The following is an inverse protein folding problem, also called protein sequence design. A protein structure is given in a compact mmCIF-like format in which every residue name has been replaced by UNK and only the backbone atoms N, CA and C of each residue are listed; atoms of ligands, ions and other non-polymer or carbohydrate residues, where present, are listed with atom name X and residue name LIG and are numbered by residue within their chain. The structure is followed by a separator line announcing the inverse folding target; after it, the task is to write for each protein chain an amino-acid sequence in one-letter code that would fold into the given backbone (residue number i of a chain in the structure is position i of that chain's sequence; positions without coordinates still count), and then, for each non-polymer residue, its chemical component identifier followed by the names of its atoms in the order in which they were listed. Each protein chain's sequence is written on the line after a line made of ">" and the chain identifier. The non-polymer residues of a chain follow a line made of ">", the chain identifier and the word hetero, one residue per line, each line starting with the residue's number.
data_IF_255568363792
#
_entry.id   IF_255568363792
#
_cell.length_a   1.000
_cell.length_b   1.000
_cell.length_c   1.000
_cell.angle_alpha   90.00
_cell.angle_beta   90.00
_cell.angle_gamma   90.00
#
_symmetry.space_group_name_H-M   'P 1'
#
loop_
_entity.id
_entity.type
_entity.pdbx_description
1 polymer ?
#
# COMPACT_ATOMS: atom_id res chain seq x y z
N UNK A 1 7.27 -20.29 -38.13
CA UNK A 1 6.94 -18.90 -37.00
C UNK A 1 8.16 -18.80 -36.39
N UNK A 2 8.54 -17.62 -36.24
CA UNK A 2 9.27 -17.21 -35.42
C UNK A 2 9.65 -17.75 -33.98
N UNK A 3 9.94 -18.71 -32.65
CA UNK A 3 9.98 -19.03 -31.70
C UNK A 3 10.05 -18.19 -30.21
N UNK A 4 10.83 -16.97 -31.50
CA UNK A 4 11.67 -15.48 -30.44
C UNK A 4 11.12 -14.64 -31.29
N UNK A 5 10.72 -13.53 -29.91
CA UNK A 5 10.85 -12.33 -30.18
C UNK A 5 12.07 -11.51 -30.03
N UNK A 6 12.54 -10.90 -31.65
CA UNK A 6 13.75 -10.45 -31.62
C UNK A 6 13.63 -8.60 -30.53
N UNK A 7 15.12 -8.57 -30.11
CA UNK A 7 14.77 -7.07 -28.98
C UNK A 7 14.54 -5.99 -30.16
N UNK A 8 13.80 -5.23 -29.81
CA UNK A 8 13.15 -3.93 -30.89
C UNK A 8 13.96 -2.80 -30.47
N UNK A 9 14.56 -2.60 -29.54
CA UNK A 9 15.38 -0.96 -28.85
C UNK A 9 16.48 -1.44 -28.53
N UNK A 10 17.36 -2.50 -28.41
CA UNK A 10 19.03 -2.33 -28.23
C UNK A 10 19.72 -1.82 -29.23
N UNK A 11 20.26 -1.00 -28.76
CA UNK A 11 21.06 0.12 -29.57
C UNK A 11 20.31 1.57 -29.07
N UNK A 12 19.34 1.97 -28.68
CA UNK A 12 18.47 3.15 -28.59
C UNK A 12 17.93 3.41 -27.44
N UNK A 13 16.86 2.20 -26.26
CA UNK A 13 16.88 2.40 -24.97
C UNK A 13 17.95 2.28 -24.27
N UNK A 14 18.67 1.02 -24.90
CA UNK A 14 19.85 0.80 -23.51
C UNK A 14 20.28 0.39 -24.89
N UNK A 15 22.13 -0.39 -24.68
CA UNK A 15 23.28 -1.16 -25.40
C UNK A 15 22.80 -2.09 -25.69
N UNK A 16 23.20 -2.45 -27.34
CA UNK A 16 23.36 -3.53 -28.45
C UNK A 16 24.35 -4.60 -27.43
N UNK A 17 25.16 -3.84 -26.82
CA UNK A 17 26.94 -4.88 -26.65
C UNK A 17 26.32 -5.26 -25.17
N UNK A 18 26.24 -6.54 -25.26
CA UNK A 18 25.81 -7.53 -23.83
C UNK A 18 27.15 -7.23 -22.90
N UNK A 19 28.12 -6.95 -22.78
CA UNK A 19 28.93 -6.52 -22.10
C UNK A 19 28.68 -4.84 -21.87
N UNK A 20 28.91 -3.82 -22.13
CA UNK A 20 28.26 -2.58 -21.82
C UNK A 20 27.08 -2.99 -21.18
N UNK A 21 25.90 -3.46 -21.69
CA UNK A 21 24.62 -3.59 -20.98
C UNK A 21 24.71 -4.55 -20.05
N UNK A 22 25.77 -5.43 -19.84
CA UNK A 22 25.63 -5.94 -18.54
C UNK A 22 26.44 -5.13 -17.04
N UNK A 23 27.29 -4.38 -17.46
CA UNK A 23 27.83 -3.44 -16.99
C UNK A 23 27.01 -1.81 -16.60
N UNK A 24 26.43 -1.77 -17.50
CA UNK A 24 25.13 -0.51 -17.12
C UNK A 24 24.21 -1.26 -16.32
N UNK A 25 23.63 -2.18 -16.27
CA UNK A 25 22.53 -2.75 -15.54
C UNK A 25 22.92 -2.93 -14.09
N UNK A 26 24.07 -3.66 -13.92
CA UNK A 26 25.04 -3.29 -12.72
C UNK A 26 25.17 -2.44 -12.12
N UNK A 27 25.89 -1.61 -12.51
CA UNK A 27 25.65 0.25 -11.96
C UNK A 27 24.37 0.62 -11.62
N UNK A 28 23.71 0.57 -12.34
CA UNK A 28 22.15 1.36 -12.19
C UNK A 28 22.24 0.22 -10.97
N UNK A 29 21.41 -1.06 -10.67
CA UNK A 29 21.49 -2.13 -9.53
C UNK A 29 21.99 -1.42 -8.18
N UNK A 30 23.92 -1.10 -8.73
CA UNK A 30 24.42 -0.87 -7.68
C UNK A 30 25.00 0.08 -6.66
N UNK A 31 23.80 1.03 -7.91
CA UNK A 31 23.86 2.64 -7.45
C UNK A 31 22.30 3.00 -6.79
N UNK A 32 21.53 1.96 -6.84
CA UNK A 32 20.64 2.08 -6.15
C UNK A 32 20.56 1.60 -4.54
N UNK A 33 20.28 2.60 -3.89
CA UNK A 33 20.33 2.10 -2.29
C UNK A 33 19.19 2.18 -1.47
N UNK A 34 18.52 0.43 -1.56
CA UNK A 34 17.44 -0.09 -0.75
C UNK A 34 17.53 0.29 0.64
N UNK A 35 16.85 1.40 1.25
CA UNK A 35 16.95 1.54 2.61
C UNK A 35 16.30 0.12 2.87
N UNK A 36 16.91 -0.26 4.31
CA UNK A 36 17.04 -1.61 4.31
C UNK A 36 14.96 -1.99 5.13
N UNK A 37 13.78 -2.03 4.06
CA UNK A 37 12.91 -2.78 4.79
C UNK A 37 12.79 -4.34 4.19
N UNK A 38 12.76 -4.50 5.53
CA UNK A 38 12.64 -6.51 5.93
C UNK A 38 11.66 -6.91 4.78
N UNK A 39 10.57 -6.37 4.40
CA UNK A 39 9.27 -6.73 3.68
C UNK A 39 10.25 -6.75 2.09
N UNK A 40 9.11 -7.49 1.30
CA UNK A 40 9.57 -7.94 -0.37
C UNK A 40 8.60 -7.38 -0.96
N UNK A 41 8.31 -6.96 -1.73
CA UNK A 41 7.28 -6.26 -2.78
C UNK A 41 6.80 -7.16 -3.32
N UNK A 42 5.71 -7.50 -3.38
CA UNK A 42 4.84 -8.49 -4.35
C UNK A 42 4.65 -7.77 -5.80
N UNK A 43 4.42 -6.68 -6.02
CA UNK A 43 4.12 -5.82 -7.04
C UNK A 43 4.90 -4.67 -7.33
N UNK A 44 5.36 -4.34 -8.93
CA UNK A 44 6.42 -3.03 -9.01
C UNK A 44 5.21 -2.08 -9.80
N UNK A 45 5.61 -1.27 -9.84
CA UNK A 45 5.89 -0.23 -11.01
C UNK A 45 7.00 0.52 -11.24
N UNK A 46 7.04 0.28 -12.72
CA UNK A 46 8.52 1.04 -13.01
C UNK A 46 8.71 1.75 -14.61
N UNK A 47 9.32 2.64 -14.63
CA UNK A 47 9.77 3.37 -15.99
C UNK A 47 10.15 2.10 -17.10
N UNK A 48 9.83 3.15 -18.48
CA UNK A 48 10.31 2.08 -19.72
C UNK A 48 10.67 3.43 -20.42
N UNK A 49 11.12 4.71 -20.47
CA UNK A 49 12.16 4.98 -21.19
C UNK A 49 13.06 4.45 -21.26
N UNK A 50 14.01 5.19 -21.93
CA UNK A 50 15.67 4.40 -22.23
C UNK A 50 16.38 5.02 -20.88
N UNK A 51 17.35 4.34 -20.48
CA UNK A 51 17.75 3.63 -19.49
C UNK A 51 19.22 4.95 -19.47
N UNK A 52 19.56 5.78 -19.74
CA UNK A 52 19.90 7.12 -19.88
C UNK A 52 19.14 8.05 -19.23
N UNK A 53 17.52 7.71 -19.12
CA UNK A 53 16.68 9.01 -18.72
C UNK A 53 16.56 8.36 -17.23
N UNK A 54 15.60 6.77 -17.24
CA UNK A 54 14.86 6.37 -16.12
C UNK A 54 15.53 5.17 -15.98
N UNK A 55 16.82 4.66 -16.05
CA UNK A 55 17.43 3.29 -15.67
C UNK A 55 17.38 3.87 -14.61
N UNK A 56 18.01 4.67 -13.51
CA UNK A 56 18.14 4.70 -12.09
C UNK A 56 17.06 4.48 -11.11
N UNK A 57 16.22 5.59 -11.36
CA UNK A 57 14.43 5.46 -11.14
C UNK A 57 14.35 3.98 -11.40
N UNK A 58 13.84 3.10 -12.61
CA UNK A 58 13.81 1.53 -12.75
C UNK A 58 14.58 0.42 -11.63
N UNK A 59 16.00 0.56 -11.43
CA UNK A 59 16.82 0.21 -10.83
C UNK A 59 16.58 0.26 -9.14
N UNK A 60 16.08 1.15 -8.68
CA UNK A 60 15.81 1.47 -7.40
C UNK A 60 14.53 0.39 -6.93
N UNK A 61 13.79 0.12 -7.80
CA UNK A 61 12.36 -1.02 -7.91
C UNK A 61 13.07 -2.54 -7.67
N UNK A 62 13.86 -2.67 -8.73
CA UNK A 62 14.57 -3.65 -9.30
C UNK A 62 15.35 -4.17 -7.73
N UNK A 63 15.95 -3.35 -6.76
CA UNK A 63 16.98 -3.76 -5.96
C UNK A 63 16.59 -3.88 -4.80
N UNK A 64 15.42 -4.00 -4.77
CA UNK A 64 14.11 -3.88 -3.43
C UNK A 64 14.40 -5.88 -3.48
N UNK A 65 14.88 -6.42 -4.75
CA UNK A 65 14.24 -7.72 -5.33
C UNK A 65 15.42 -8.76 -4.81
N UNK A 66 16.54 -8.10 -4.44
CA UNK A 66 17.87 -8.91 -4.12
C UNK A 66 17.47 -9.62 -3.20
N UNK A 67 17.10 -9.23 -1.89
CA UNK A 67 16.93 -10.60 -0.86
C UNK A 67 16.01 -11.72 -1.60
N UNK A 68 15.52 -11.94 -2.35
CA UNK A 68 14.64 -12.99 -2.79
C UNK A 68 14.50 -13.34 -4.45
N UNK A 69 15.83 -12.75 -4.91
CA UNK A 69 16.03 -12.99 -6.86
C UNK A 69 15.53 -14.35 -6.79
N UNK A 70 16.32 -15.35 -5.94
CA UNK A 70 16.83 -17.13 -6.39
C UNK A 70 15.25 -17.59 -5.94
N UNK A 71 14.12 -16.98 -5.57
CA UNK A 71 13.00 -16.82 -5.04
C UNK A 71 11.15 -16.97 -6.39
N UNK A 72 11.78 -16.20 -6.78
CA UNK A 72 11.42 -16.03 -8.09
C UNK A 72 11.69 -16.46 -9.40
N UNK A 73 10.59 -17.05 -9.52
CA UNK A 73 10.45 -18.20 -10.75
C UNK A 73 9.46 -17.44 -12.04
N UNK A 74 8.64 -17.15 -11.77
CA UNK A 74 7.93 -16.38 -12.83
C UNK A 74 7.63 -14.93 -12.71
N UNK A 75 8.22 -13.71 -13.65
CA UNK A 75 7.37 -12.38 -13.83
C UNK A 75 6.23 -12.68 -14.83
N UNK A 76 5.46 -11.79 -14.00
CA UNK A 76 4.16 -11.08 -14.88
C UNK A 76 4.22 -10.15 -15.11
N UNK A 77 4.65 -9.16 -16.37
CA UNK A 77 4.93 -8.50 -16.44
C UNK A 77 3.72 -7.41 -17.95
N UNK A 78 3.25 -6.55 -17.50
CA UNK A 78 1.94 -5.83 -17.96
C UNK A 78 2.67 -4.52 -18.95
N UNK A 79 2.66 -3.69 -19.62
CA UNK A 79 2.75 -2.66 -20.06
C UNK A 79 1.86 -1.86 -21.05
N UNK A 80 1.79 -0.47 -21.37
CA UNK A 80 1.01 -0.13 -22.47
C UNK A 80 1.38 -0.72 -24.08
N UNK A 81 0.64 -0.83 -24.87
CA UNK A 81 1.01 -0.42 -26.28
C UNK A 81 1.07 1.15 -26.58
N UNK A 82 2.41 0.60 -27.22
CA UNK A 82 2.22 2.16 -28.04
C UNK A 82 2.23 2.10 -29.88
N UNK A 83 2.24 1.27 -30.20
CA UNK A 83 2.28 0.87 -31.63
C UNK A 83 1.55 0.42 -32.02
N UNK A 84 0.65 -1.13 -31.84
CA UNK A 84 -0.12 -1.53 -32.63
C UNK A 84 -1.39 -1.55 -31.60
N UNK A 85 -2.79 -0.82 -31.89
CA UNK A 85 -3.53 -1.15 -30.68
C UNK A 85 -4.01 -2.15 -30.53
N UNK A 86 -4.77 -2.49 -29.53
CA UNK A 86 -5.14 -4.26 -28.83
C UNK A 86 -6.15 -3.29 -28.16
N UNK A 87 -7.43 -4.13 -28.58
CA UNK A 87 -8.57 -4.49 -27.54
C UNK A 87 -8.49 -5.69 -26.33
N UNK A 88 -8.63 -5.48 -25.08
CA UNK A 88 -7.80 -6.23 -24.09
C UNK A 88 -6.53 -6.09 -23.95
N UNK A 89 -5.83 -7.56 -23.64
CA UNK A 89 -4.42 -7.20 -23.47
C UNK A 89 -3.78 -8.59 -24.64
N UNK A 90 -2.68 -8.62 -25.23
CA UNK A 90 -1.91 -9.50 -25.86
C UNK A 90 -1.11 -10.19 -25.75
N UNK A 91 -0.98 -11.37 -25.76
CA UNK A 91 0.26 -12.59 -25.71
C UNK A 91 0.83 -12.40 -26.85
N UNK A 92 1.99 -12.29 -27.18
CA UNK A 92 3.03 -12.46 -27.80
C UNK A 92 2.77 -13.66 -29.06
N UNK A 93 2.39 -14.88 -29.05
CA UNK A 93 2.35 -15.79 -29.53
C UNK A 93 3.47 -16.81 -30.43
N UNK A 94 4.67 -16.04 -29.49
CA UNK A 94 6.45 -16.93 -29.40
C UNK A 94 6.72 -17.83 -28.26
N UNK A 95 7.62 -18.26 -28.10
CA UNK A 95 8.04 -19.20 -26.39
C UNK A 95 9.13 -18.35 -25.99
N UNK A 96 10.06 -17.06 -26.61
CA UNK A 96 10.88 -16.75 -26.39
C UNK A 96 10.85 -15.29 -26.45
N UNK A 97 11.59 -14.17 -25.65
CA UNK A 97 11.98 -13.28 -25.91
C UNK A 97 13.81 -12.95 -25.75
N UNK A 98 14.07 -11.95 -26.86
CA UNK A 98 15.41 -12.10 -26.91
C UNK A 98 16.24 -10.87 -25.97
N UNK A 99 17.10 -10.74 -25.60
CA UNK A 99 17.65 -9.24 -25.35
C UNK A 99 19.53 -9.65 -25.55
N UNK A 100 20.44 -8.89 -25.51
CA UNK A 100 21.75 -8.65 -25.66
C UNK A 100 22.28 -9.53 -24.52
N UNK A 101 21.94 -10.00 -23.36
CA UNK A 101 22.04 -10.43 -22.24
C UNK A 101 21.82 -12.28 -22.45
N UNK A 102 20.97 -12.62 -23.37
CA UNK A 102 20.14 -14.19 -23.45
C UNK A 102 18.62 -14.11 -23.50
N UNK A 103 18.15 -14.74 -24.15
CA UNK A 103 17.09 -14.89 -24.19
C UNK A 103 15.98 -15.35 -22.67
N UNK A 104 14.88 -15.02 -22.74
CA UNK A 104 14.06 -15.10 -21.50
C UNK A 104 12.78 -15.76 -22.35
N UNK A 105 12.74 -17.19 -21.61
CA UNK A 105 11.71 -18.31 -22.11
C UNK A 105 10.21 -17.61 -21.38
N UNK A 106 9.22 -17.84 -22.12
CA UNK A 106 8.05 -17.57 -21.75
C UNK A 106 7.28 -18.80 -20.93
N UNK A 107 6.41 -18.10 -20.10
CA UNK A 107 5.51 -18.97 -19.21
C UNK A 107 4.48 -19.49 -19.69
N UNK A 108 4.49 -20.79 -20.61
CA UNK A 108 3.12 -21.54 -21.53
C UNK A 108 2.26 -21.76 -20.57
N UNK A 109 2.30 -22.04 -19.31
CA UNK A 109 1.37 -22.75 -18.27
C UNK A 109 1.01 -21.02 -18.29
N UNK A 110 1.11 -20.17 -17.69
CA UNK A 110 0.70 -18.92 -17.29
C UNK A 110 0.23 -18.28 -18.33
N UNK A 111 0.62 -18.65 -19.59
CA UNK A 111 -0.23 -17.66 -20.71
C UNK A 111 -1.69 -18.51 -20.97
N UNK A 112 -1.37 -19.91 -21.16
CA UNK A 112 -2.38 -20.71 -21.13
C UNK A 112 -3.71 -20.76 -19.93
N UNK A 113 -3.62 -20.27 -18.77
CA UNK A 113 -4.50 -19.76 -17.87
C UNK A 113 -5.55 -18.97 -17.50
N UNK A 114 -4.90 -17.81 -18.78
CA UNK A 114 -5.77 -16.77 -19.09
C UNK A 114 -5.78 -16.63 -20.57
N UNK A 115 -5.51 -17.54 -21.76
CA UNK A 115 -5.93 -17.66 -22.32
C UNK A 115 -7.27 -17.71 -23.18
N UNK A 116 -8.35 -18.33 -22.01
CA UNK A 116 -9.76 -18.53 -22.23
C UNK A 116 -10.60 -17.04 -21.64
N UNK A 117 -9.91 -15.82 -21.58
CA UNK A 117 -10.39 -14.80 -20.91
C UNK A 117 -10.84 -14.18 -22.34
N UNK A 118 -12.17 -13.25 -22.30
CA UNK A 118 -12.74 -12.69 -23.31
C UNK A 118 -11.67 -11.40 -23.27
N UNK A 119 -11.20 -10.97 -23.07
CA UNK A 119 -9.97 -9.56 -23.51
C UNK A 119 -9.12 -10.21 -23.54
N UNK A 120 -8.28 -11.49 -23.39
CA UNK A 120 -7.14 -11.64 -23.76
C UNK A 120 -7.14 -12.42 -25.62
N UNK A 121 -5.79 -11.74 -25.91
CA UNK A 121 -5.72 -12.60 -27.12
C UNK A 121 -4.35 -12.71 -27.99
N UNK A 122 -4.20 -13.14 -28.53
CA UNK A 122 -2.91 -13.30 -29.52
C UNK A 122 -2.60 -12.45 -30.23
N UNK A 123 -1.07 -11.53 -30.53
CA UNK A 123 -1.07 -10.72 -31.14
C UNK A 123 0.25 -10.85 -31.51
N UNK A 124 0.83 -11.47 -32.24
CA UNK A 124 2.73 -11.33 -32.42
C UNK A 124 3.00 -9.68 -32.81
N UNK A 125 1.96 -9.19 -33.80
CA UNK A 125 2.20 -7.34 -33.96
C UNK A 125 2.23 -6.28 -32.98
N UNK A 126 1.21 -6.69 -31.83
CA UNK A 126 1.59 -6.07 -30.83
C UNK A 126 2.66 -5.83 -30.07
N UNK A 127 3.37 -7.01 -30.30
CA UNK A 127 4.93 -7.28 -29.08
C UNK A 127 5.90 -7.17 -30.16
N UNK A 128 5.93 -7.25 -31.47
CA UNK A 128 7.11 -7.20 -32.32
C UNK A 128 8.04 -5.84 -31.90
N UNK A 129 7.22 -4.39 -32.35
CA UNK A 129 7.97 -3.70 -31.93
C UNK A 129 7.51 -2.25 -30.54
N UNK A 130 6.87 -3.22 -29.47
CA UNK A 130 6.66 -2.30 -28.45
C UNK A 130 7.64 -2.89 -27.22
N UNK A 131 8.21 -1.33 -26.55
CA UNK A 131 9.32 -1.13 -25.80
C UNK A 131 9.26 -1.45 -24.57
N UNK A 132 7.64 -1.36 -23.79
CA UNK A 132 7.04 -0.81 -22.17
C UNK A 132 7.77 -2.19 -21.78
N UNK A 133 7.88 -3.42 -22.34
CA UNK A 133 7.87 -4.63 -21.82
C UNK A 133 9.59 -5.26 -22.08
N UNK A 134 10.31 -4.87 -23.08
CA UNK A 134 11.55 -4.78 -23.33
C UNK A 134 12.18 -4.53 -22.61
N UNK A 135 12.23 -3.26 -21.76
CA UNK A 135 13.11 -2.51 -21.50
C UNK A 135 13.58 -2.90 -20.17
N UNK A 136 12.09 -4.02 -19.17
CA UNK A 136 12.60 -4.56 -18.28
C UNK A 136 13.56 -5.62 -18.11
N UNK A 137 13.47 -6.17 -19.22
CA UNK A 137 14.00 -7.65 -19.49
C UNK A 137 15.65 -7.74 -18.83
N UNK A 138 16.36 -7.03 -19.19
CA UNK A 138 17.82 -6.74 -18.98
C UNK A 138 17.97 -6.45 -17.12
N UNK A 139 17.15 -5.33 -16.75
CA UNK A 139 17.24 -5.76 -15.47
C UNK A 139 16.54 -6.88 -14.54
N UNK A 140 16.06 -7.39 -15.06
CA UNK A 140 15.32 -8.82 -14.26
C UNK A 140 16.40 -9.94 -14.76
N UNK A 141 16.93 -10.06 -15.97
CA UNK A 141 17.99 -10.76 -15.93
C UNK A 141 19.16 -11.11 -16.14
N UNK A 142 19.64 -9.89 -14.84
CA UNK A 142 20.85 -9.46 -14.42
C UNK A 142 20.71 -9.91 -12.99
N UNK A 143 18.92 -9.65 -12.35
CA UNK A 143 19.08 -9.87 -10.87
C UNK A 143 18.58 -11.51 -10.42
N UNK A 144 17.40 -11.73 -11.23
CA UNK A 144 16.89 -13.19 -10.84
C UNK A 144 17.95 -14.19 -11.50
N UNK A 145 18.46 -14.24 -12.46
CA UNK A 145 18.82 -15.62 -13.36
C UNK A 145 17.86 -16.19 -14.00
N UNK A 146 17.50 -16.99 -13.56
CA UNK A 146 16.50 -18.34 -14.66
C UNK A 146 15.18 -17.70 -13.93
N UNK A 147 14.33 -17.71 -14.82
CA UNK A 147 12.67 -17.13 -14.48
C UNK A 147 11.85 -17.29 -15.75
N UNK A 148 11.17 -17.52 -15.56
CA UNK A 148 9.75 -17.63 -17.10
C UNK A 148 9.12 -16.01 -16.70
N UNK A 149 8.47 -15.52 -18.12
CA UNK A 149 8.23 -13.90 -18.34
C UNK A 149 6.32 -14.71 -18.86
N UNK A 150 5.29 -14.13 -18.23
CA UNK A 150 4.10 -13.99 -19.09
C UNK A 150 4.20 -12.08 -19.56
N UNK A 151 4.17 -11.86 -20.56
CA UNK A 151 4.45 -10.57 -21.28
C UNK A 151 3.19 -10.17 -21.63
N UNK A 152 2.53 -8.95 -21.25
CA UNK A 152 1.42 -8.78 -21.34
C UNK A 152 1.03 -7.30 -22.03
N UNK A 153 0.91 -7.04 -23.31
CA UNK A 153 0.60 -6.12 -24.04
C UNK A 153 -0.70 -5.26 -24.41
N UNK A 154 -0.98 -4.35 -22.83
CA UNK A 154 -2.10 -3.78 -22.97
C UNK A 154 -2.61 -2.42 -23.36
N UNK A 155 -3.83 -2.78 -24.13
CA UNK A 155 -4.62 -2.18 -25.00
C UNK A 155 -5.61 -1.25 -24.37
N UNK A 156 -6.49 -1.69 -25.32
CA UNK A 156 -8.25 -0.94 -24.56
C UNK A 156 -9.06 -1.83 -23.84
N UNK A 157 -8.45 -1.97 -22.82
CA UNK A 157 -8.96 -2.96 -21.31
C UNK A 157 -9.79 -2.02 -20.34
N UNK A 158 -11.12 -2.91 -19.55
CA UNK A 158 -10.94 -2.20 -17.76
C UNK A 158 -10.11 -2.66 -17.02
N UNK A 159 -9.73 -1.42 -15.81
CA UNK A 159 -9.15 -1.76 -14.92
C UNK A 159 -9.96 -3.59 -14.12
N UNK A 160 -11.10 -3.55 -14.23
CA UNK A 160 -11.77 -4.81 -14.03
C UNK A 160 -11.41 -6.26 -14.68
N UNK A 161 -11.19 -5.93 -16.29
CA UNK A 161 -10.60 -6.55 -16.97
C UNK A 161 -9.04 -6.77 -16.79
N UNK A 162 -8.09 -6.32 -16.25
CA UNK A 162 -6.42 -6.16 -16.09
C UNK A 162 -7.17 -7.35 -14.54
N UNK A 163 -7.63 -6.61 -13.60
CA UNK A 163 -7.61 -7.26 -12.28
C UNK A 163 -7.66 -8.84 -12.49
N UNK A 164 -8.72 -9.31 -13.65
CA UNK A 164 -9.18 -10.44 -13.85
C UNK A 164 -8.05 -11.45 -14.18
N UNK A 165 -6.90 -11.00 -15.05
CA UNK A 165 -5.99 -11.34 -15.40
C UNK A 165 -5.02 -11.71 -14.00
N UNK A 166 -4.62 -10.37 -13.04
CA UNK A 166 -3.92 -10.40 -12.44
C UNK A 166 -4.41 -11.70 -11.70
N UNK A 167 -5.85 -11.89 -10.97
CA UNK A 167 -5.80 -12.99 -9.95
C UNK A 167 -5.60 -14.06 -10.48
N UNK A 168 -6.20 -14.79 -11.72
CA UNK A 168 -5.20 -15.90 -12.59
C UNK A 168 -4.09 -16.14 -12.13
N UNK A 169 -2.70 -14.43 -12.21
CA UNK A 169 -1.69 -14.97 -12.50
C UNK A 169 -1.43 -15.22 -11.06
N UNK A 170 -1.88 -14.78 -9.95
CA UNK A 170 -1.57 -14.22 -8.68
C UNK A 170 -0.16 -14.88 -8.29
N UNK A 171 -0.06 -15.95 -7.69
CA UNK A 171 0.82 -17.04 -7.50
C UNK A 171 1.11 -16.93 -6.17
N UNK A 172 2.48 -17.39 -5.49
CA UNK A 172 2.85 -17.48 -4.33
C UNK A 172 4.28 -16.04 -4.03
N UNK A 173 4.98 -16.66 -3.26
CA UNK A 173 6.53 -15.91 -3.28
C UNK A 173 7.08 -15.94 -4.99
N UNK A 174 6.75 -17.31 -5.32
CA UNK A 174 7.30 -17.67 -6.53
C UNK A 174 7.23 -16.52 -8.03
N UNK A 175 5.78 -15.83 -7.68
CA UNK A 175 5.51 -15.01 -8.80
C UNK A 175 5.86 -13.81 -8.47
N UNK A 176 6.49 -12.79 -9.31
CA UNK A 176 6.60 -11.28 -9.21
C UNK A 176 4.95 -10.64 -10.32
N UNK A 177 4.70 -9.52 -9.89
CA UNK A 177 3.86 -8.69 -10.60
C UNK A 177 4.67 -7.21 -11.02
N UNK A 178 4.72 -7.15 -12.51
CA UNK A 178 5.59 -5.84 -12.67
C UNK A 178 4.75 -4.87 -13.83
N UNK A 179 4.11 -3.91 -13.36
CA UNK A 179 3.74 -2.78 -14.28
C UNK A 179 4.24 -1.96 -14.51
N UNK A 180 4.86 -1.78 -16.37
CA UNK A 180 5.68 -1.18 -16.91
C UNK A 180 4.72 0.37 -16.86
N UNK A 181 5.27 1.39 -16.52
CA UNK A 181 4.85 2.59 -17.25
C UNK A 181 5.46 3.85 -16.58
N UNK A 182 5.90 4.85 -17.53
CA UNK A 182 6.02 6.49 -17.26
C UNK A 182 4.91 7.30 -17.05
N UNK A 183 5.09 8.23 -16.67
CA UNK A 183 4.11 9.38 -15.55
C UNK A 183 3.54 10.11 -17.06
N UNK A 184 3.83 11.89 -16.58
CA UNK A 184 3.43 12.44 -17.50
C UNK A 184 3.89 12.40 -19.02
N UNK A 185 3.71 13.38 -19.81
CA UNK A 185 4.85 13.26 -20.97
C UNK A 185 4.57 14.34 -21.73
N UNK A 186 5.85 15.17 -22.04
CA UNK A 186 5.86 16.28 -22.78
C UNK A 186 5.52 17.72 -22.18
N UNK A 187 5.33 17.75 -20.90
CA UNK A 187 5.11 18.82 -20.39
C UNK A 187 6.12 19.64 -19.64
N UNK A 188 5.71 20.92 -19.59
CA UNK A 188 6.66 21.90 -19.08
C UNK A 188 7.30 21.45 -18.06
N UNK A 189 8.40 21.52 -17.14
CA UNK A 189 9.19 21.00 -16.10
C UNK A 189 8.43 21.25 -14.79
N UNK A 190 7.76 22.86 -14.45
CA UNK A 190 7.23 22.72 -13.46
C UNK A 190 5.65 22.13 -13.02
N UNK A 191 4.82 21.63 -14.23
CA UNK A 191 3.51 21.27 -14.93
C UNK A 191 3.70 19.76 -14.49
N UNK A 192 4.83 19.20 -14.97
CA UNK A 192 5.06 17.90 -15.32
C UNK A 192 5.50 17.54 -13.68
N UNK A 193 5.78 17.82 -12.34
CA UNK A 193 6.13 17.91 -11.32
C UNK A 193 4.82 17.92 -10.71
N UNK A 194 4.13 18.69 -10.64
CA UNK A 194 2.77 18.84 -9.94
C UNK A 194 1.56 18.15 -10.38
N UNK A 195 1.85 17.48 -11.78
CA UNK A 195 0.60 16.06 -12.29
C UNK A 195 1.32 15.24 -11.73
N UNK A 196 2.55 14.77 -11.80
CA UNK A 196 3.56 13.54 -11.58
C UNK A 196 3.33 13.33 -10.08
N UNK A 197 3.49 14.48 -9.03
CA UNK A 197 3.52 14.06 -7.55
C UNK A 197 1.88 13.96 -7.37
N UNK A 198 1.14 14.45 -7.85
CA UNK A 198 -0.56 13.85 -7.86
C UNK A 198 -0.66 12.49 -7.93
N UNK A 199 -0.38 12.37 -9.21
CA UNK A 199 -0.80 11.00 -9.87
C UNK A 199 0.05 9.89 -8.73
N UNK A 200 1.36 10.36 -8.09
CA UNK A 200 1.74 9.44 -7.55
C UNK A 200 1.17 9.16 -5.98
N UNK A 201 0.85 10.33 -5.33
CA UNK A 201 -0.02 10.36 -4.77
C UNK A 201 -1.47 9.76 -4.53
N UNK A 202 -2.27 9.82 -5.78
CA UNK A 202 -3.22 8.95 -6.47
C UNK A 202 -2.83 7.30 -5.89
N UNK A 203 -1.57 7.25 -7.09
CA UNK A 203 -1.20 5.34 -6.87
C UNK A 203 -0.74 5.08 -5.21
N UNK A 204 -0.07 5.78 -4.40
CA UNK A 204 0.27 5.31 -2.84
C UNK A 204 -1.12 5.33 -2.08
N UNK A 205 -2.23 6.07 -2.53
CA UNK A 205 -3.65 5.67 -2.13
C UNK A 205 -4.46 4.94 -2.21
N UNK A 206 -3.95 4.09 -3.88
CA UNK A 206 -4.88 2.76 -4.33
C UNK A 206 -6.26 4.27 -4.66
N UNK A 207 -5.89 4.85 -5.19
CA UNK A 207 -7.03 5.77 -5.77
C UNK A 207 -7.61 6.02 -7.21
N UNK A 208 -7.78 4.23 -8.00
CA UNK A 208 -8.07 4.43 -9.05
C UNK A 208 -9.36 5.83 -9.94
N UNK A 209 -9.56 6.11 -11.20
CA UNK A 209 -9.16 6.38 -12.32
C UNK A 209 -7.59 7.00 -12.52
N UNK A 210 -6.91 6.54 -12.88
CA UNK A 210 -5.59 7.85 -13.43
C UNK A 210 -6.07 7.41 -14.89
N UNK A 211 -5.99 8.62 -15.66
CA UNK A 211 -6.42 9.17 -16.73
C UNK A 211 -4.90 9.05 -17.90
N UNK A 212 -4.62 8.22 -19.15
CA UNK A 212 -3.43 8.29 -20.23
C UNK A 212 -2.49 9.45 -20.67
N UNK A 213 -3.13 10.90 -19.69
CA UNK A 213 -2.65 12.04 -19.55
C UNK A 213 -1.33 12.02 -18.60
N UNK A 214 -1.89 11.40 -17.58
CA UNK A 214 -1.19 11.17 -16.05
C UNK A 214 0.24 10.25 -15.91
N UNK A 215 -0.57 8.77 -16.57
CA UNK A 215 0.53 7.88 -16.93
C UNK A 215 0.48 7.04 -18.18
N UNK A 216 1.66 6.92 -18.99
CA UNK A 216 1.41 5.95 -20.14
C UNK A 216 0.55 4.48 -20.28
N UNK A 217 0.96 4.01 -19.03
CA UNK A 217 0.30 2.73 -18.80
C UNK A 217 -0.56 2.85 -17.22
N UNK A 218 -1.69 3.78 -17.66
CA UNK A 218 -2.67 4.10 -17.09
C UNK A 218 -3.76 3.03 -17.06
N UNK A 219 -3.82 2.07 -17.63
CA UNK A 219 -5.18 0.98 -17.79
C UNK A 219 -4.28 -0.18 -16.91
N UNK A 220 -2.96 -0.60 -16.83
CA UNK A 220 -2.44 -1.87 -15.94
C UNK A 220 -2.23 -1.35 -14.63
N UNK A 221 -1.66 0.36 -14.80
CA UNK A 221 -1.57 0.41 -13.33
C UNK A 221 -3.09 0.53 -12.47
N UNK A 222 -4.12 1.06 -13.30
CA UNK A 222 -5.79 1.26 -12.61
C UNK A 222 -5.97 -0.42 -12.20
N UNK A 223 -5.75 -1.18 -13.08
CA UNK A 223 -5.95 -2.47 -12.75
C UNK A 223 -5.38 -3.34 -11.68
N UNK A 224 -3.99 -3.06 -11.64
CA UNK A 224 -3.23 -3.09 -10.26
C UNK A 224 -3.94 -2.47 -9.11
N UNK A 225 -3.85 -0.96 -9.02
CA UNK A 225 -5.30 -0.32 -7.66
C UNK A 225 -5.76 -0.98 -7.41
N UNK A 226 -7.00 -1.87 -8.22
CA UNK A 226 -8.04 -2.25 -7.77
C UNK A 226 -7.51 -3.52 -7.08
N UNK A 227 -6.76 -4.21 -8.07
CA UNK A 227 -6.57 -5.93 -7.18
C UNK A 227 -5.60 -5.24 -5.92
N UNK A 228 -4.57 -4.48 -5.83
CA UNK A 228 -4.11 -4.07 -4.30
C UNK A 228 -4.80 -3.98 -3.19
N UNK A 229 -5.75 -2.91 -3.66
CA UNK A 229 -7.04 -2.71 -2.92
C UNK A 229 -7.62 -3.65 -1.94
N UNK A 230 -7.85 -4.12 -2.97
CA UNK A 230 -8.69 -6.39 -2.53
C UNK A 230 -7.66 -6.93 -1.88
N UNK A 231 -6.76 -7.08 -2.27
CA UNK A 231 -5.62 -8.24 -1.87
C UNK A 231 -4.30 -7.36 -0.41
N UNK A 232 -5.07 -6.20 0.14
CA UNK A 232 -4.19 -5.43 1.36
C UNK A 232 -3.02 -5.14 1.09
N UNK A 233 -2.71 -5.01 -0.39
CA UNK A 233 -1.30 -4.25 -0.53
C UNK A 233 -0.93 -3.01 -0.21
N UNK A 234 -0.48 -2.42 0.27
CA UNK A 234 0.35 -0.93 0.76
C UNK A 234 1.47 -0.71 -0.52
N UNK A 235 1.71 0.79 -0.87
CA UNK A 235 2.05 1.44 -1.71
C UNK A 235 2.91 2.07 -1.23
N UNK A 236 4.63 1.84 -1.69
CA UNK A 236 5.94 2.61 -1.24
C UNK A 236 6.66 3.83 -2.21
N UNK A 237 6.75 4.84 -2.32
CA UNK A 237 7.01 5.18 -2.76
C UNK A 237 8.79 5.06 -3.00
N UNK A 238 9.23 4.47 -4.31
CA UNK A 238 10.87 4.41 -3.93
C UNK A 238 11.49 5.40 -4.78
N UNK A 239 11.58 6.11 -6.01
CA UNK A 239 12.10 6.79 -6.65
C UNK A 239 10.97 7.86 -7.46
N UNK A 240 11.22 9.11 -7.72
CA UNK A 240 10.37 9.95 -8.28
C UNK A 240 11.56 10.64 -9.56
N UNK A 241 11.64 10.80 -9.96
CA UNK A 241 12.05 12.33 -11.16
C UNK A 241 11.26 12.25 -12.23
N UNK A 242 11.95 13.54 -13.27
CA UNK A 242 11.55 13.67 -14.60
C UNK A 242 12.73 13.39 -15.87
N UNK A 243 12.95 13.39 -17.06
CA UNK A 243 13.69 13.28 -17.99
C UNK A 243 14.79 14.70 -17.81
N UNK A 244 14.18 16.24 -17.29
CA UNK A 244 14.76 17.07 -16.81
C UNK A 244 16.15 17.18 -15.84
N UNK A 245 15.63 15.64 -15.28
CA UNK A 245 16.51 16.11 -14.13
C UNK A 245 17.52 14.85 -14.00
N UNK A 246 17.68 14.04 -15.68
CA UNK A 246 18.69 13.50 -16.08
C UNK A 246 18.89 14.02 -16.79
N UNK A 247 19.00 13.15 -17.83
CA UNK A 247 19.68 13.48 -19.47
C UNK A 247 19.22 14.39 -20.11
N UNK A 248 17.82 14.94 -20.09
CA UNK A 248 16.92 15.83 -21.11
C UNK A 248 16.95 17.24 -20.70
N UNK A 249 16.11 18.19 -21.39
CA UNK A 249 16.14 19.65 -21.17
C UNK A 249 14.79 19.23 -20.44
N UNK A 250 14.95 20.90 -19.44
CA UNK A 250 13.44 21.37 -18.92
C UNK A 250 12.11 21.96 -19.67
N UNK A 251 12.54 21.77 -20.79
CA UNK A 251 11.03 22.20 -22.30
C UNK A 251 10.44 21.50 -22.41
N UNK A 252 10.50 20.29 -22.58
CA UNK A 252 8.98 19.65 -22.64
C UNK A 252 9.89 17.83 -21.84
N UNK A 253 9.17 17.55 -20.99
CA UNK A 253 9.91 16.64 -19.79
C UNK A 253 8.79 15.19 -19.97
N UNK A 254 9.35 14.20 -20.06
CA UNK A 254 8.41 13.26 -19.18
C UNK A 254 8.77 12.29 -18.14
N UNK A 255 7.95 12.17 -17.19
CA UNK A 255 7.65 11.82 -15.74
C UNK A 255 8.04 10.49 -15.33
N UNK A 256 9.23 10.15 -14.41
CA UNK A 256 9.21 8.79 -13.98
C UNK A 256 9.19 8.38 -12.40
N UNK A 257 8.48 7.07 -12.09
CA UNK A 257 8.08 6.75 -10.58
C UNK A 257 8.62 5.37 -10.52
N UNK A 258 9.20 4.91 -9.54
CA UNK A 258 9.15 3.79 -9.00
C UNK A 258 8.60 3.47 -7.61
N UNK A 259 7.56 2.20 -8.08
CA UNK A 259 6.84 2.59 -6.30
C UNK A 259 6.56 0.83 -6.37
N UNK A 260 7.02 0.34 -4.55
CA UNK A 260 6.17 -0.89 -4.66
C UNK A 260 5.35 -1.41 -3.85
N UNK A 261 4.37 -2.11 -4.19
CA UNK A 261 3.61 -2.79 -3.65
C UNK A 261 3.84 -4.22 -2.44
N UNK A 262 4.20 -3.77 -1.27
CA UNK A 262 4.10 -5.06 -0.46
C UNK A 262 2.79 -5.70 -0.12
N UNK A 263 2.67 -6.62 0.34
CA UNK A 263 1.51 -7.11 1.53
C UNK A 263 1.71 -5.88 2.26
N UNK A 264 0.39 -5.71 2.94
CA UNK A 264 0.25 -4.92 4.25
C UNK A 264 1.12 -6.12 4.94
N UNK A 265 2.10 -4.87 5.94
CA UNK A 265 2.02 -5.77 6.61
C UNK A 265 0.71 -6.33 7.20
N UNK A 266 0.39 -7.44 6.91
CA UNK A 266 -0.28 -8.25 7.90
C UNK A 266 0.61 -7.85 9.44
N UNK A 267 -0.08 -7.42 10.23
CA UNK A 267 0.76 -6.61 11.68
C UNK A 267 1.58 -8.01 11.98
N UNK A 268 2.57 -7.80 11.83
CA UNK A 268 3.49 -8.91 11.91
C UNK A 268 3.75 -8.99 13.17
N UNK A 269 2.57 -10.50 13.45
CA UNK A 269 2.76 -11.06 14.72
C UNK A 269 3.85 -11.83 15.75
N UNK A 270 5.00 -11.02 15.26
CA UNK A 270 5.95 -10.77 15.96
C UNK A 270 6.66 -9.24 16.83
N UNK A 271 6.29 -8.54 16.04
CA UNK A 271 6.58 -7.24 16.75
C UNK A 271 4.99 -6.68 17.27
N UNK A 272 4.10 -6.52 16.63
CA UNK A 272 2.82 -6.73 17.09
C UNK A 272 2.15 -7.49 18.12
N UNK A 273 2.69 -8.60 18.06
CA UNK A 273 2.26 -9.91 19.23
C UNK A 273 2.99 -9.44 20.48
N UNK A 274 4.45 -8.62 20.68
CA UNK A 274 5.02 -8.64 21.85
C UNK A 274 4.33 -7.31 22.39
N UNK A 275 4.20 -6.16 21.08
CA UNK A 275 3.33 -4.95 21.77
C UNK A 275 1.86 -5.41 22.72
N UNK A 276 1.49 -6.07 21.78
CA UNK A 276 0.05 -6.29 21.90
C UNK A 276 -0.12 -7.03 23.23
N UNK A 277 0.58 -8.45 23.52
CA UNK A 277 0.86 -9.10 24.76
C UNK A 277 1.12 -8.54 25.52
N UNK A 278 2.21 -7.62 25.73
CA UNK A 278 2.81 -6.33 26.82
C UNK A 278 1.59 -5.32 27.49
N UNK A 279 1.14 -4.83 26.26
CA UNK A 279 -0.28 -3.92 27.09
C UNK A 279 -1.57 -4.77 27.18
N UNK A 280 -1.83 -5.45 26.60
CA UNK A 280 -2.84 -7.00 26.89
C UNK A 280 -2.52 -7.54 28.63
N UNK A 281 -1.39 -7.81 28.90
CA UNK A 281 -0.48 -8.23 30.63
C UNK A 281 -0.98 -6.90 31.21
N UNK A 282 -0.24 -6.30 30.28
CA UNK A 282 -0.28 -4.93 31.60
C UNK A 282 -1.62 -4.39 32.15
N UNK A 283 -2.64 -4.55 31.29
CA UNK A 283 -4.24 -3.97 31.52
C UNK A 283 -4.55 -5.14 32.44
N UNK A 284 -4.43 -6.37 32.16
CA UNK A 284 -5.06 -7.72 33.21
C UNK A 284 -4.18 -7.59 34.17
N UNK A 285 -3.23 -7.39 34.53
CA UNK A 285 -2.59 -7.04 35.88
C UNK A 285 -3.12 -5.74 36.26
N UNK A 286 -3.09 -4.61 35.87
CA UNK A 286 -3.71 -4.24 36.53
C UNK A 286 -5.06 -3.94 37.14
N UNK A 287 -5.97 -4.76 36.45
CA UNK A 287 -7.30 -4.95 37.04
C UNK A 287 -7.55 -5.98 37.73
N UNK A 288 -6.53 -6.80 37.83
CA UNK A 288 -5.70 -7.86 38.58
C UNK A 288 -5.65 -7.55 40.17
N UNK A 289 -4.50 -6.69 40.17
CA UNK A 289 -4.10 -6.01 41.23
C UNK A 289 -5.23 -5.09 41.67
N UNK A 290 -6.53 -4.56 41.20
CA UNK A 290 -6.99 -3.41 41.39
C UNK A 290 -8.33 -4.01 42.25
N UNK A 291 -8.52 -5.31 42.18
CA UNK A 291 -9.61 -6.41 42.42
C UNK A 291 -8.83 -7.24 43.77
N UNK A 292 -7.80 -7.15 43.71
CA UNK A 292 -6.65 -7.77 45.38
C UNK A 292 -6.19 -8.87 44.85
N UNK A 293 -5.89 -9.20 43.23
CA UNK A 293 -5.10 -10.14 42.70
C UNK A 293 -3.59 -10.14 42.94
N UNK A 294 -2.73 -10.97 42.77
CA UNK A 294 -1.60 -10.55 42.56
C UNK A 294 -0.90 -9.77 41.86
N UNK A 295 -0.27 -8.12 41.45
CA UNK A 295 0.24 -7.72 40.45
C UNK A 295 0.85 -8.64 39.36
N UNK A 296 0.40 -8.31 37.92
CA UNK A 296 1.09 -9.29 36.79
C UNK A 296 2.08 -8.99 36.42
N UNK A 297 3.55 -9.44 36.59
CA UNK A 297 4.80 -8.88 35.53
C UNK A 297 4.46 -8.59 34.40
N UNK A 298 4.88 -7.73 33.75
CA UNK A 298 5.13 -7.24 32.07
C UNK A 298 6.32 -7.03 31.82
N UNK A 299 6.98 -7.50 30.69
CA UNK A 299 7.88 -7.13 30.31
C UNK A 299 8.26 -5.65 29.97
N UNK A 300 9.31 -5.12 30.60
CA UNK A 300 9.88 -3.74 30.46
C UNK A 300 10.56 -3.21 29.35
N UNK A 301 9.64 -2.63 28.33
CA UNK A 301 10.12 -1.93 27.38
C UNK A 301 10.02 0.05 27.05
N UNK A 302 11.00 0.22 26.47
CA UNK A 302 11.50 1.85 26.60
C UNK A 302 10.34 2.83 26.01
N UNK A 303 9.31 2.09 25.16
CA UNK A 303 8.34 2.48 24.50
C UNK A 303 7.38 2.64 25.24
N UNK A 304 7.20 1.95 26.71
CA UNK A 304 6.03 2.30 27.46
C UNK A 304 6.19 3.33 28.05
N UNK A 305 7.11 4.03 28.30
CA UNK A 305 7.95 5.43 28.77
C UNK A 305 7.25 6.56 27.88
N UNK A 306 7.26 6.67 26.41
CA UNK A 306 6.68 7.05 25.90
C UNK A 306 5.40 7.90 26.11
N UNK A 307 4.66 8.93 25.70
CA UNK A 307 3.20 9.67 25.42
C UNK A 307 2.80 8.83 24.63
N UNK A 308 1.62 8.36 25.43
CA UNK A 308 0.46 7.49 24.51
C UNK A 308 -1.20 7.53 24.87
N UNK A 309 -1.76 6.94 23.89
CA UNK A 309 -3.18 7.46 24.06
C UNK A 309 -3.95 6.32 24.02
N UNK A 310 -4.53 5.57 24.76
CA UNK A 310 -5.25 4.27 24.77
C UNK A 310 -6.73 4.36 24.83
N UNK A 311 -7.53 3.07 24.34
CA UNK A 311 -9.12 2.49 25.14
C UNK A 311 -8.68 1.52 25.24
N UNK A 312 -9.18 0.50 26.46
CA UNK A 312 -9.10 -0.39 26.99
C UNK A 312 -10.70 -0.71 27.10
N UNK A 313 -11.42 -1.92 26.63
CA UNK A 313 -12.81 -2.49 26.11
C UNK A 313 -12.41 -3.81 27.17
N UNK A 314 -13.68 -3.99 28.02
CA UNK A 314 -13.61 -5.12 28.65
C UNK A 314 -15.42 -5.38 27.71
N UNK A 315 -15.23 -7.42 27.54
CA UNK A 315 -15.95 -8.07 26.88
C UNK A 315 -16.47 -9.11 27.95
N UNK A 316 -17.82 -10.01 27.98
CA UNK A 316 -17.86 -11.04 28.35
C UNK A 316 -19.37 -11.50 27.46
N UNK A 317 -18.68 -12.66 27.34
CA UNK A 317 -19.76 -13.68 26.24
C UNK A 317 -20.19 -12.78 24.79
N UNK A 318 -18.85 -12.17 24.74
CA UNK A 318 -19.26 -10.81 23.24
C UNK A 318 -19.73 -9.42 23.52
N UNK A 319 -20.76 -9.36 24.59
CA UNK A 319 -21.19 -8.24 24.98
C UNK A 319 -20.45 -7.36 25.89
N UNK A 320 -20.43 -5.86 26.01
CA UNK A 320 -19.64 -4.85 26.05
C UNK A 320 -20.39 -5.24 27.73
N UNK A 321 -18.35 -4.76 28.73
CA UNK A 321 -18.80 -4.90 29.98
C UNK A 321 -18.00 -3.57 30.59
N UNK A 322 -17.46 -2.65 30.15
CA UNK A 322 -16.79 -1.54 29.78
C UNK A 322 -15.51 -1.16 28.77
N UNK A 323 -16.11 0.40 28.96
CA UNK A 323 -14.80 0.95 27.84
C UNK A 323 -14.10 2.19 28.29
N UNK A 324 -13.39 2.46 28.45
CA UNK A 324 -12.89 3.85 28.95
C UNK A 324 -11.32 3.88 28.19
N UNK A 325 -11.01 5.41 27.76
CA UNK A 325 -10.01 5.82 26.93
C UNK A 325 -9.22 7.49 27.40
N UNK A 326 -8.37 7.24 26.67
CA UNK A 326 -7.97 8.85 26.28
C UNK A 326 -7.77 8.73 24.66
N UNK A 327 -7.98 10.31 24.33
CA UNK A 327 -7.93 10.85 23.10
C UNK A 327 -6.51 11.56 23.02
N UNK A 328 -5.52 11.78 23.76
CA UNK A 328 -4.55 12.42 23.86
C UNK A 328 -3.42 12.15 24.63
N UNK A 329 -1.98 11.58 24.09
CA UNK A 329 -1.44 11.23 24.89
C UNK A 329 -0.71 12.29 25.95
N UNK A 330 -1.26 12.36 27.18
CA UNK A 330 -0.89 13.35 27.77
C UNK A 330 -0.31 12.85 29.16
N UNK A 331 -0.27 11.27 29.11
CA UNK A 331 0.84 10.53 30.39
C UNK A 331 1.74 9.51 29.27
N UNK A 332 2.59 8.83 29.75
CA UNK A 332 3.33 7.59 29.90
C UNK A 332 2.04 6.30 28.97
N UNK A 333 2.35 5.61 28.03
CA UNK A 333 1.64 5.08 27.71
C UNK A 333 1.17 3.78 29.02
N UNK A 334 2.15 3.56 29.33
CA UNK A 334 2.25 2.51 31.12
C UNK A 334 0.89 2.96 32.05
N UNK A 335 1.21 4.38 32.11
CA UNK A 335 0.03 4.90 32.81
C UNK A 335 -1.43 4.98 32.56
N UNK A 336 -1.16 5.52 31.39
CA UNK A 336 -2.30 5.60 30.09
C UNK A 336 -3.18 4.04 30.39
N UNK A 337 -2.75 3.03 29.75
CA UNK A 337 -3.16 1.84 29.82
C UNK A 337 -3.41 1.47 31.15
N UNK A 338 -2.84 1.46 32.24
CA UNK A 338 -3.36 0.66 33.72
C UNK A 338 -4.40 1.62 33.85
N UNK A 339 -4.11 3.09 33.76
CA UNK A 339 -5.25 3.71 34.45
C UNK A 339 -6.84 3.59 33.64
N UNK A 340 -6.96 3.68 32.11
CA UNK A 340 -8.01 3.35 31.42
C UNK A 340 -8.49 1.45 31.56
N UNK A 341 -7.63 0.68 31.89
CA UNK A 341 -7.99 -0.44 32.16
C UNK A 341 -8.94 -0.73 33.42
N UNK A 342 -8.08 -0.06 34.35
CA UNK A 342 -9.45 0.06 36.11
C UNK A 342 -9.71 1.07 35.81
N UNK A 343 -10.20 2.08 35.40
CA UNK A 343 -11.60 2.87 35.27
C UNK A 343 -11.98 2.34 34.19
N UNK A 344 -12.33 1.48 32.84
CA UNK A 344 -12.89 0.61 32.50
C UNK A 344 -13.81 -0.89 33.10
N UNK A 345 -13.05 -1.03 34.24
CA UNK A 345 -13.56 -2.05 35.25
C UNK A 345 -14.18 -1.88 36.23
N UNK A 346 -14.10 -0.47 36.26
CA UNK A 346 -15.38 0.08 37.65
C UNK A 346 -15.36 1.64 38.21
N UNK A 347 -15.21 2.27 36.94
CA UNK A 347 -15.93 3.40 36.55
C UNK A 347 -16.32 3.88 35.37
N UNK A 348 -16.60 2.97 34.51
CA UNK A 348 -17.80 3.32 33.62
C UNK A 348 -19.12 2.64 34.22
N UNK A 349 -19.64 4.18 34.20
CA UNK A 349 -21.14 4.19 34.61
C UNK A 349 -22.03 3.48 33.70
N UNK A 350 -21.91 3.43 32.59
CA UNK A 350 -23.00 2.33 32.10
C UNK A 350 -23.09 1.29 32.99
N UNK A 351 -22.62 0.61 33.64
CA UNK A 351 -22.05 -0.78 34.35
C UNK A 351 -21.64 -0.78 35.85
N UNK A 352 -22.01 -1.78 36.13
CA UNK A 352 -21.86 -2.41 38.02
C UNK A 352 -19.89 -2.48 38.15
N UNK A 353 -19.23 -2.24 39.10
CA UNK A 353 -18.15 -2.08 39.10
C UNK A 353 -17.73 -4.09 38.96
N UNK A 354 -16.95 -4.02 38.15
CA UNK A 354 -16.18 -5.82 37.88
C UNK A 354 -15.81 -6.43 39.29
N UNK A 355 -16.28 -7.46 39.30
CA UNK A 355 -16.13 -8.31 40.86
C UNK A 355 -14.81 -9.29 40.39
N UNK A 356 -13.92 -9.73 41.57
CA UNK A 356 -12.98 -10.26 40.90
C UNK A 356 -13.02 -11.83 40.60
N UNK A 357 -14.59 -12.78 40.86
CA UNK A 357 -14.95 -13.83 40.13
C UNK A 357 -15.45 -13.57 38.42
N UNK A 358 -15.58 -12.49 38.39
CA UNK A 358 -15.76 -12.30 36.80
C UNK A 358 -14.32 -12.04 36.14
N UNK A 359 -13.82 -11.80 36.26
CA UNK A 359 -12.38 -11.38 35.42
C UNK A 359 -11.57 -12.69 34.92
N UNK A 360 -12.11 -13.61 34.93
CA UNK A 360 -11.57 -14.93 34.36
C UNK A 360 -12.74 -15.01 32.96
N UNK A 361 -13.58 -14.54 33.43
CA UNK A 361 -14.41 -14.74 32.17
C UNK A 361 -14.66 -13.42 31.01
N UNK A 362 -13.85 -12.41 31.42
CA UNK A 362 -13.93 -11.21 30.85
C UNK A 362 -12.52 -11.06 30.04
N UNK A 363 -12.83 -10.49 28.69
CA UNK A 363 -11.93 -10.56 27.52
C UNK A 363 -11.33 -8.91 27.50
N UNK A 364 -10.05 -8.69 27.53
CA UNK A 364 -9.51 -7.33 27.76
C UNK A 364 -9.18 -7.33 25.90
N UNK A 365 -9.64 -6.16 25.61
CA UNK A 365 -8.67 -5.20 24.40
C UNK A 365 -8.27 -3.79 24.58
N UNK A 366 -7.03 -4.01 24.32
CA UNK A 366 -6.18 -2.46 24.36
C UNK A 366 -6.27 -1.92 23.01
N UNK A 367 -6.97 -1.02 22.48
CA UNK A 367 -6.88 0.23 20.85
C UNK A 367 -5.51 1.24 21.58
N UNK A 368 -4.55 1.23 20.57
CA UNK A 368 -3.55 1.79 20.60
C UNK A 368 -4.28 3.07 19.96
N UNK A 369 -3.96 4.34 20.02
CA UNK A 369 -4.16 5.56 19.24
C UNK A 369 -2.89 5.93 18.28
N UNK A 370 -2.82 6.40 17.36
CA UNK A 370 -1.50 7.25 16.69
C UNK A 370 -1.53 8.69 17.19
N UNK A 371 -0.51 9.25 17.27
CA UNK A 371 -0.59 11.09 17.36
C UNK A 371 -1.44 11.28 16.06
N UNK A 372 -2.39 12.52 16.73
CA UNK A 372 -3.49 13.15 15.93
C UNK A 372 -2.56 13.69 15.09
N UNK A 373 -3.29 14.04 13.90
CA UNK A 373 -3.28 14.95 12.39
C UNK A 373 -4.01 16.08 12.42
N UNK A 374 -3.86 17.32 12.17
CA UNK A 374 -4.67 18.11 11.94
C UNK A 374 -4.96 18.55 10.28
N UNK A 375 -6.45 18.29 10.35
CA UNK A 375 -7.08 18.10 9.22
C UNK A 375 -7.52 19.65 8.83
N UNK A 376 -7.01 20.46 8.28
CA UNK A 376 -7.04 21.59 7.83
C UNK A 376 -8.02 21.46 6.48
N UNK A 377 -9.64 22.17 6.91
CA UNK A 377 -10.70 22.81 5.75
C UNK A 377 -11.29 23.80 5.92
N UNK A 378 -10.94 24.82 4.73
CA UNK A 378 -11.97 26.14 4.86
C UNK A 378 -13.57 25.72 4.95
N UNK A 379 -14.00 24.57 4.57
CA UNK A 379 -15.21 24.27 4.27
C UNK A 379 -15.33 22.82 4.67
N UNK A 380 -16.49 22.11 5.21
CA UNK A 380 -16.93 21.00 5.03
C UNK A 380 -17.32 19.81 4.12
N UNK A 381 -17.12 20.38 3.32
CA UNK A 381 -16.89 19.81 1.79
C UNK A 381 -15.45 19.44 2.20
N UNK A 382 -14.22 20.34 1.84
CA UNK A 382 -13.45 19.88 2.26
C UNK A 382 -12.85 18.76 3.12
N UNK A 383 -13.07 18.83 3.99
CA UNK A 383 -13.07 18.55 5.57
C UNK A 383 -13.93 16.70 5.11
N UNK A 384 -14.89 16.32 4.09
CA UNK A 384 -15.62 15.11 4.04
C UNK A 384 -14.20 14.57 2.84
N UNK A 385 -13.64 16.03 1.67
CA UNK A 385 -13.02 14.94 0.96
C UNK A 385 -11.47 14.13 1.18
N UNK A 386 -11.23 14.85 2.44
CA UNK A 386 -10.40 14.51 2.90
C UNK A 386 -10.17 13.23 3.93
N UNK A 387 -11.53 12.98 4.45
CA UNK A 387 -11.61 12.03 5.28
C UNK A 387 -11.50 10.26 4.90
N UNK A 388 -10.41 9.32 5.52
CA UNK A 388 -10.51 7.96 5.10
C UNK A 388 -11.54 7.36 5.55
N UNK A 389 -12.52 6.49 5.13
CA UNK A 389 -13.21 5.97 5.35
C UNK A 389 -12.36 4.07 5.73
N UNK A 390 -13.17 4.07 7.00
CA UNK A 390 -12.48 2.30 7.51
C UNK A 390 -11.11 2.64 8.22
N UNK A 391 -10.74 3.81 7.98
CA UNK A 391 -8.82 4.46 8.72
C UNK A 391 -8.82 5.20 9.50
N UNK A 392 -9.66 6.76 9.23
CA UNK A 392 -9.45 7.48 10.17
C UNK A 392 -10.83 6.95 11.68
N UNK A 393 -10.41 7.25 12.36
CA UNK A 393 -10.46 8.26 13.85
C UNK A 393 -10.69 9.87 13.94
N UNK A 394 -11.63 10.45 13.96
CA UNK A 394 -11.71 11.82 13.96
C UNK A 394 -12.16 12.69 15.23
N UNK A 395 -11.37 13.04 15.70
CA UNK A 395 -11.93 14.36 17.08
C UNK A 395 -12.18 15.22 15.94
N UNK A 396 -13.30 16.11 17.00
CA UNK A 396 -14.40 17.35 16.26
C UNK A 396 -13.78 18.28 17.40
N UNK A 397 -13.56 19.13 17.54
CA UNK A 397 -13.46 20.18 18.36
C UNK A 397 -14.07 21.54 18.35
N UNK A 398 -15.14 22.11 18.93
CA UNK A 398 -15.87 23.72 18.64
C UNK A 398 -15.99 24.29 20.03
N UNK A 399 -15.12 25.54 20.64
CA UNK A 399 -15.12 25.81 21.80
C UNK A 399 -14.99 25.21 23.20
N UNK A 400 -16.41 24.50 23.76
CA UNK A 400 -16.17 23.60 25.07
C UNK A 400 -17.16 22.10 24.33
N UNK A 401 -17.62 22.50 23.16
CA UNK A 401 -17.70 21.34 22.30
C UNK A 401 -16.65 20.35 21.92
N UNK A 402 -16.80 18.91 22.15
CA UNK A 402 -15.92 17.66 21.46
C UNK A 402 -16.75 16.83 21.43
N UNK A 403 -16.39 15.87 20.05
CA UNK A 403 -16.78 14.48 20.06
C UNK A 403 -15.81 13.94 19.02
N UNK A 404 -15.78 12.89 19.48
CA UNK A 404 -14.97 11.83 18.38
C UNK A 404 -15.29 10.89 17.91
N UNK A 405 -15.04 10.41 16.88
CA UNK A 405 -15.39 8.47 16.74
C UNK A 405 -13.85 7.94 16.78
N UNK A 406 -14.16 6.66 16.65
CA UNK A 406 -13.15 5.62 16.19
C UNK A 406 -13.36 4.81 14.69
N UNK A 407 -11.88 4.51 14.54
CA UNK A 407 -12.29 3.88 12.86
C UNK A 407 -13.38 2.79 12.47
N UNK A 408 -14.35 2.23 13.65
CA UNK A 408 -15.05 1.39 13.75
C UNK A 408 -16.06 1.66 13.11
N UNK A 409 -16.37 3.16 13.73
CA UNK A 409 -17.76 3.57 13.73
C UNK A 409 -17.80 3.70 11.99
N UNK A 410 -17.05 3.62 10.86
CA UNK A 410 -17.60 3.67 9.44
C UNK A 410 -17.93 2.23 9.02
N UNK A 411 -17.62 1.22 10.34
CA UNK A 411 -18.94 0.07 9.31
C UNK A 411 -20.01 0.38 9.58
N UNK A 412 -20.67 1.26 10.10
CA UNK A 412 -22.31 1.42 10.67
C UNK A 412 -22.15 2.58 9.77
N UNK A 413 -21.49 3.62 9.33
CA UNK A 413 -21.52 5.06 8.79
C UNK A 413 -20.52 5.08 7.82
N UNK A 414 -20.50 4.21 7.16
CA UNK A 414 -19.64 4.30 5.91
C UNK A 414 -19.48 5.22 4.81
N UNK A 415 -20.66 6.06 4.63
CA UNK A 415 -20.66 7.85 4.07
C UNK A 415 -19.77 9.03 4.90
N UNK A 416 -18.75 9.53 4.60
CA UNK A 416 -18.37 10.76 5.16
C UNK A 416 -19.37 11.73 5.82
N UNK A 417 -19.98 11.87 4.53
CA UNK A 417 -21.32 13.30 5.18
C UNK A 417 -21.82 12.63 6.51
N UNK A 418 -22.53 11.60 6.17
CA UNK A 418 -23.53 11.06 7.60
C UNK A 418 -22.76 10.61 8.82
N UNK A 419 -21.20 10.37 8.68
CA UNK A 419 -19.89 10.42 9.82
C UNK A 419 -20.08 11.34 10.37
N UNK A 420 -19.53 12.63 9.34
CA UNK A 420 -19.26 13.71 10.38
C UNK A 420 -20.68 14.67 10.92
N UNK A 421 -21.82 14.40 10.42
CA UNK A 421 -23.34 14.87 10.83
C UNK A 421 -23.62 13.94 11.82
N UNK A 422 -23.27 12.82 11.91
CA UNK A 422 -23.28 12.53 13.34
C UNK A 422 -22.63 12.94 14.27
N UNK A 423 -21.14 12.84 14.28
CA UNK A 423 -19.96 13.10 14.73
C UNK A 423 -20.52 14.61 15.39
N UNK A 424 -21.13 15.57 14.75
CA UNK A 424 -21.49 16.72 14.99
C UNK A 424 -22.37 16.50 15.84
N UNK A 425 -23.46 15.23 15.89
CA UNK A 425 -24.44 15.65 16.83
C UNK A 425 -24.10 14.76 18.13
N UNK A 426 -22.96 13.87 18.07
CA UNK A 426 -22.19 13.51 19.31
C UNK A 426 -21.47 14.49 20.13
N UNK A 427 -20.68 15.60 19.45
CA UNK A 427 -20.34 16.64 19.69
C UNK A 427 -21.38 18.10 20.17
N UNK A 428 -22.34 17.22 20.05
CA UNK A 428 -24.05 18.74 20.43
C UNK A 428 -23.97 19.45 19.86
N UNK A 429 -23.86 19.43 18.38
CA UNK A 429 -23.46 20.82 17.40
C UNK A 429 -24.96 19.97 16.10
N UNK A 430 -25.57 21.06 15.57
CA UNK A 430 -26.68 20.68 14.44
C UNK A 430 -25.78 19.59 13.44
N UNK A 431 -26.60 18.78 12.83
CA UNK A 431 -25.39 17.89 11.49
C UNK A 431 -25.74 18.75 10.59
N UNK A 432 -25.99 20.24 10.04
CA UNK A 432 -25.54 20.82 9.12
C UNK A 432 -24.59 21.91 9.66
N UNK A 433 -24.29 22.11 10.69
CA UNK A 433 -23.27 22.90 11.36
C UNK A 433 -22.15 22.81 10.69
N UNK A 434 -21.23 24.36 10.57
CA UNK A 434 -19.92 24.43 10.17
C UNK A 434 -20.05 26.03 10.69
N UNK A 435 -18.22 25.94 10.84
CA UNK A 435 -17.68 27.54 11.43
C UNK A 435 -16.42 27.15 11.27
N UNK A 436 -15.44 28.14 10.94
CA UNK A 436 -14.20 28.48 10.80
C UNK A 436 -13.46 28.07 12.00
N UNK A 437 -14.10 28.31 13.11
CA UNK A 437 -13.47 27.30 14.40
C UNK A 437 -13.46 26.19 14.59
N UNK A 438 -14.33 25.41 14.02
CA UNK A 438 -14.37 24.12 13.65
C UNK A 438 -12.32 23.17 14.01
N UNK A 439 -11.92 22.67 14.95
CA UNK A 439 -10.73 22.26 14.74
C UNK A 439 -11.34 20.63 14.55
N UNK A 440 -10.95 20.47 13.51
CA UNK A 440 -10.82 18.48 13.10
C UNK A 440 -9.14 17.83 12.81
N UNK A 441 -9.44 16.73 13.65
CA UNK A 441 -7.74 15.91 13.78
C UNK A 441 -8.24 14.60 13.33
N UNK A 442 -7.52 14.06 13.04
CA UNK A 442 -7.94 12.63 12.19
C UNK A 442 -6.50 11.51 13.47
N UNK A 443 -7.11 10.32 13.32
CA UNK A 443 -5.91 9.39 13.86
C UNK A 443 -5.94 7.85 13.55
N UNK A 444 -5.48 6.99 13.37
CA UNK A 444 -5.61 5.49 13.27
C UNK A 444 -5.27 4.94 14.73
N UNK A 445 -5.77 3.71 14.52
CA UNK A 445 -6.08 2.65 15.81
C UNK A 445 -5.35 2.05 15.56
N UNK A 446 -4.40 1.16 16.12
CA UNK A 446 -3.89 -0.53 16.04
C UNK A 446 -4.42 -1.07 17.67
N UNK A 447 -5.29 -2.44 17.27
CA UNK A 447 -5.86 -3.11 18.35
C UNK A 447 -5.34 -4.40 18.27
N UNK A 448 -5.27 -4.87 19.92
CA UNK A 448 -5.06 -6.32 20.52
C UNK A 448 -6.47 -6.76 21.27
N UNK A 449 -6.58 -8.04 21.14
CA UNK A 449 -7.54 -8.57 22.58
C UNK A 449 -6.95 -9.69 22.59
N UNK A 450 -7.42 -10.46 23.47
CA UNK A 450 -7.07 -11.43 23.96
C UNK A 450 -7.71 -12.65 23.75
N UNK A 451 -7.03 -14.22 23.13
CA UNK A 451 -7.36 -14.64 22.84
C UNK A 451 -8.04 -15.65 23.82
N UNK A 452 -9.60 -16.23 23.52
CA UNK A 452 -10.04 -17.09 24.54
C UNK A 452 -9.65 -18.45 24.23
N UNK A 453 -9.25 -18.98 25.81
CA UNK A 453 -9.31 -20.42 26.16
C UNK A 453 -11.26 -20.76 25.71
N UNK A 454 -11.35 -21.27 24.07
CA UNK A 454 -12.86 -22.08 24.24
C UNK A 454 -12.64 -23.18 24.97
#
# INVERSE_FOLDING_TARGET
>A
MNSIRPAAVAGSFYPADSAQLARQVQQLLSAANPTATAAVPKALIVPHAGYIYSGAVAAQAYARLRPVAGRIKRVVLLGPVHRVPVRGLALPGVLAFATPLGQVALDIAGMAAIADLPQVCVSGAAHALEHSLEVQLPFLQALLGEFQLVPLAVGDASSAEVAQVLARLWGGEETLIVISSDLSHFLPYGQAQQIDSETVRQILARRPPLSHQQACGATPVNGLLAFAAEHGLQAELLDQCNSGDSAGDKSRVVGYASIAFYPAKQATKEHDDEQGKTLLQLARGAITEHLGGPGQAHPERSWLHKPGASFVTLTQQGLLRGCIGSLEAHRRLIDDVQANAVAAASSDWRFAPLRRSELAGTRIEVSLLSATEALIAASEQQALEQLRPGLDGVLLEYRQRRGTFLPQVWESLPDPADFLAQLKRKAGLPADFWHADIHLARYSVTKWQETGNE
#
